data_IF_469585676225
#
_entry.id   IF_469585676225
#
_cell.length_a   1.000
_cell.length_b   1.000
_cell.length_c   1.000
_cell.angle_alpha   90.00
_cell.angle_beta   90.00
_cell.angle_gamma   90.00
#
_symmetry.space_group_name_H-M   'P 1'
#
loop_
_entity.id
_entity.type
_entity.pdbx_description
1 polymer ?
#
# COMPACT_ATOMS: atom_id res chain seq x y z
N UNK A 1 -0.63 -62.47 -49.16
CA UNK A 1 -1.54 -62.21 -48.44
C UNK A 1 -0.47 -61.88 -47.14
N UNK A 2 -1.75 -61.23 -46.46
CA UNK A 2 -2.22 -60.58 -45.13
C UNK A 2 -0.81 -59.90 -44.42
N UNK A 3 -1.15 -59.04 -44.05
CA UNK A 3 -2.18 -57.71 -43.32
C UNK A 3 -1.33 -56.40 -43.03
N UNK A 4 -2.31 -55.70 -43.40
CA UNK A 4 -2.06 -54.43 -43.23
C UNK A 4 -3.11 -54.22 -41.09
N UNK A 5 -2.54 -53.66 -40.66
CA UNK A 5 -3.50 -53.13 -39.62
C UNK A 5 -2.78 -52.54 -38.45
N UNK A 6 -2.96 -51.37 -38.26
CA UNK A 6 -3.08 -50.88 -36.62
C UNK A 6 -1.83 -49.73 -35.97
N UNK A 7 -1.93 -48.64 -36.42
CA UNK A 7 -1.31 -47.40 -35.51
C UNK A 7 -2.02 -46.39 -35.66
N UNK A 8 -3.24 -46.48 -35.58
CA UNK A 8 -3.89 -45.18 -34.63
C UNK A 8 -3.96 -45.43 -33.55
N UNK A 9 -4.06 -43.76 -33.07
CA UNK A 9 -4.34 -42.96 -31.93
C UNK A 9 -3.56 -43.18 -30.67
N UNK A 10 -2.85 -42.19 -30.70
CA UNK A 10 -2.22 -40.93 -29.56
C UNK A 10 -2.18 -39.63 -29.91
N UNK A 11 -3.04 -38.98 -30.22
CA UNK A 11 -2.95 -37.54 -29.90
C UNK A 11 -3.17 -37.03 -28.19
N UNK A 12 -2.00 -37.04 -27.45
CA UNK A 12 -1.74 -36.00 -26.36
C UNK A 12 -3.07 -35.37 -25.49
N UNK A 13 -3.55 -35.09 -25.22
CA UNK A 13 -4.71 -34.29 -24.64
C UNK A 13 -3.83 -33.13 -23.71
N UNK A 14 -3.01 -32.13 -23.99
CA UNK A 14 -2.30 -31.10 -23.68
C UNK A 14 -3.41 -30.31 -22.96
N UNK A 15 -2.92 -30.12 -21.32
CA UNK A 15 -3.73 -29.24 -20.31
C UNK A 15 -4.58 -27.83 -20.47
N UNK A 16 -5.86 -27.95 -21.29
CA UNK A 16 -6.11 -26.33 -21.12
C UNK A 16 -5.26 -25.21 -20.18
N UNK A 17 -4.71 -24.51 -20.22
CA UNK A 17 -4.43 -23.69 -19.05
C UNK A 17 -5.18 -22.32 -19.17
N UNK A 18 -6.47 -22.46 -19.64
CA UNK A 18 -7.52 -21.28 -19.25
C UNK A 18 -8.11 -21.13 -18.01
N UNK A 19 -8.09 -21.91 -17.19
CA UNK A 19 -9.08 -22.12 -15.95
C UNK A 19 -8.48 -21.09 -15.32
N UNK A 20 -9.29 -19.76 -14.28
CA UNK A 20 -9.06 -18.97 -13.76
C UNK A 20 -8.63 -20.13 -12.27
N UNK A 21 -7.65 -20.17 -12.12
CA UNK A 21 -7.08 -20.24 -10.79
C UNK A 21 -8.04 -19.73 -9.56
N UNK A 22 -8.74 -20.75 -8.61
CA UNK A 22 -9.88 -20.92 -7.84
C UNK A 22 -8.89 -19.99 -6.52
N UNK A 23 -9.13 -18.84 -6.20
CA UNK A 23 -8.41 -18.66 -4.80
C UNK A 23 -8.87 -19.12 -3.83
N UNK A 24 -7.94 -19.96 -3.33
CA UNK A 24 -7.96 -20.28 -1.74
C UNK A 24 -8.13 -19.12 -1.17
N UNK A 25 -8.99 -19.71 -0.18
CA UNK A 25 -10.12 -18.78 0.51
C UNK A 25 -9.15 -18.07 1.43
N UNK A 26 -9.06 -16.54 1.06
CA UNK A 26 -8.24 -15.29 1.90
C UNK A 26 -8.94 -15.91 3.17
N UNK A 27 -7.94 -15.24 3.86
CA UNK A 27 -8.31 -15.44 5.37
C UNK A 27 -9.27 -14.65 5.91
N UNK A 28 -10.35 -14.31 6.38
CA UNK A 28 -11.74 -13.50 6.76
C UNK A 28 -10.52 -12.03 6.92
N UNK A 29 -11.10 -11.08 6.09
CA UNK A 29 -10.54 -9.73 6.46
C UNK A 29 -10.71 -9.37 7.32
N UNK A 30 -11.68 -9.85 8.43
CA UNK A 30 -11.65 -8.57 9.61
C UNK A 30 -11.05 -9.37 11.14
N UNK A 31 -10.63 -10.34 11.21
CA UNK A 31 -10.48 -11.13 12.33
C UNK A 31 -9.18 -10.64 13.38
N UNK A 32 -10.06 -9.70 14.36
CA UNK A 32 -8.51 -9.54 15.52
C UNK A 32 -8.56 -8.04 15.86
N UNK A 33 -9.45 -6.85 14.84
CA UNK A 33 -9.15 -5.62 15.40
C UNK A 33 -10.29 -4.77 15.25
N UNK A 34 -10.30 -3.55 15.72
CA UNK A 34 -11.30 -2.75 15.41
C UNK A 34 -11.50 -2.12 14.54
N UNK A 35 -12.27 -1.72 13.66
CA UNK A 35 -12.42 -0.92 12.48
C UNK A 35 -13.40 -0.01 13.30
N UNK A 36 -13.36 1.50 12.13
CA UNK A 36 -14.03 2.50 12.69
C UNK A 36 -14.05 3.05 11.47
N UNK A 37 -15.61 3.93 10.76
CA UNK A 37 -15.47 4.64 9.52
C UNK A 37 -15.34 6.26 9.84
N UNK A 38 -14.17 6.81 9.10
CA UNK A 38 -14.21 8.19 9.74
C UNK A 38 -14.60 9.20 8.17
N UNK A 39 -15.39 9.34 8.09
CA UNK A 39 -15.66 10.25 6.81
C UNK A 39 -16.07 9.24 5.55
N UNK A 40 -16.78 8.10 5.97
CA UNK A 40 -17.29 6.87 4.96
C UNK A 40 -15.82 6.15 4.34
N UNK A 41 -14.87 6.61 5.11
CA UNK A 41 -13.73 5.64 5.08
C UNK A 41 -13.19 4.89 6.16
N UNK A 42 -13.15 4.11 5.85
CA UNK A 42 -12.28 2.54 6.80
C UNK A 42 -11.22 3.04 7.16
N UNK A 43 -11.16 2.67 8.36
CA UNK A 43 -9.30 3.11 9.54
C UNK A 43 -9.50 2.28 10.23
N UNK A 44 -8.76 1.06 10.36
CA UNK A 44 -8.43 -0.37 11.30
C UNK A 44 -7.51 0.39 12.67
N UNK A 45 -8.14 -0.13 13.79
CA UNK A 45 -7.34 -0.04 14.80
C UNK A 45 -6.28 -1.07 14.67
N UNK A 46 -4.83 -0.79 14.66
CA UNK A 46 -4.13 -1.87 14.11
C UNK A 46 -2.43 -0.81 14.97
N UNK A 47 -1.14 -1.95 14.78
CA UNK A 47 -0.20 -1.17 15.39
C UNK A 47 0.63 -1.43 14.52
N UNK A 48 2.13 -1.64 14.32
CA UNK A 48 3.56 -1.92 13.23
C UNK A 48 3.42 -3.27 13.41
N UNK A 49 3.50 -3.54 14.83
CA UNK A 49 3.72 -5.24 14.12
C UNK A 49 2.70 -6.17 13.91
N UNK A 50 1.22 -5.66 14.24
CA UNK A 50 0.03 -6.70 13.28
C UNK A 50 -0.20 -6.18 11.77
N UNK A 51 0.08 -4.94 11.75
CA UNK A 51 0.54 -4.55 10.40
C UNK A 51 1.39 -5.22 9.17
N UNK A 52 2.88 -5.63 9.57
CA UNK A 52 4.14 -5.79 8.95
C UNK A 52 3.48 -7.63 9.15
N UNK A 53 2.77 -8.60 10.28
CA UNK A 53 2.88 -9.75 10.22
C UNK A 53 1.98 -9.98 9.29
N UNK A 54 0.72 -8.86 9.37
CA UNK A 54 -0.41 -9.60 8.48
C UNK A 54 0.36 -9.59 6.86
N UNK A 55 1.23 -8.20 6.54
CA UNK A 55 1.57 -8.40 5.12
C UNK A 55 2.39 -9.52 4.99
N UNK A 56 3.42 -10.15 5.88
CA UNK A 56 4.33 -11.17 5.59
C UNK A 56 3.18 -12.40 5.58
N UNK A 57 2.82 -12.67 6.57
CA UNK A 57 1.45 -13.80 6.14
C UNK A 57 1.04 -14.28 4.67
N UNK A 58 0.55 -12.93 3.97
CA UNK A 58 0.42 -12.67 3.08
C UNK A 58 0.91 -13.10 1.84
N UNK A 59 1.95 -12.66 2.12
CA UNK A 59 3.15 -12.62 0.98
C UNK A 59 3.88 -14.21 1.07
N UNK A 60 4.00 -14.59 2.39
CA UNK A 60 4.11 -16.36 2.58
C UNK A 60 3.30 -17.15 1.79
N UNK A 61 1.61 -16.73 2.11
CA UNK A 61 0.42 -17.34 1.56
C UNK A 61 0.59 -17.19 -0.29
N UNK A 62 1.21 -16.20 -0.85
CA UNK A 62 0.88 -15.75 -2.06
C UNK A 62 -0.56 -15.41 -2.78
N UNK A 63 -1.42 -15.05 -1.75
CA UNK A 63 -2.27 -14.28 -1.83
C UNK A 63 -2.30 -12.93 -2.21
N UNK A 64 -1.59 -12.23 -2.64
CA UNK A 64 -1.71 -11.20 -2.67
C UNK A 64 -2.43 -10.01 -1.75
N UNK A 65 -2.94 -9.07 -2.06
CA UNK A 65 -3.89 -7.87 -0.98
C UNK A 65 -2.98 -6.68 -1.31
N UNK A 66 -4.08 -5.51 -0.56
CA UNK A 66 -3.66 -4.14 -0.44
C UNK A 66 -3.86 -3.25 1.02
N UNK A 67 -2.90 -3.11 1.30
CA UNK A 67 -2.53 -1.88 2.30
C UNK A 67 -2.73 -0.64 2.13
N UNK A 68 -3.18 0.36 3.01
CA UNK A 68 -3.25 1.60 2.67
C UNK A 68 -3.01 2.64 4.36
N UNK A 69 -2.25 3.17 3.73
CA UNK A 69 -1.20 4.03 4.49
C UNK A 69 -2.26 5.27 5.08
N UNK A 70 -3.19 5.53 5.61
CA UNK A 70 -4.27 6.28 5.42
C UNK A 70 -3.66 7.83 6.45
N UNK A 71 -4.06 8.84 5.86
CA UNK A 71 -4.25 10.41 6.09
C UNK A 71 -5.58 10.63 6.13
N UNK A 72 -5.22 12.17 6.87
CA UNK A 72 -7.26 12.97 6.59
C UNK A 72 -6.97 13.41 5.43
N UNK A 73 -5.82 13.73 4.99
CA UNK A 73 -6.28 13.83 2.92
C UNK A 73 -7.03 12.81 2.11
N UNK A 74 -6.40 11.19 2.91
CA UNK A 74 -6.99 10.65 1.83
C UNK A 74 -8.89 10.34 2.49
N UNK A 75 -9.03 10.57 3.67
CA UNK A 75 -10.32 10.45 4.02
C UNK A 75 -11.15 11.84 3.04
N UNK A 76 -10.78 12.90 3.36
CA UNK A 76 -11.26 13.99 2.28
C UNK A 76 -11.48 13.25 0.97
N UNK A 77 -10.28 12.73 0.18
CA UNK A 77 -10.48 12.11 -1.00
C UNK A 77 -11.32 11.60 -1.21
N UNK A 78 -11.55 10.30 -0.32
CA UNK A 78 -12.63 9.92 -0.12
C UNK A 78 -14.21 9.55 -0.17
N UNK A 79 -14.03 11.51 0.77
CA UNK A 79 -15.46 11.64 1.05
C UNK A 79 -15.71 12.68 -1.11
N UNK A 80 -14.77 12.91 -1.26
CA UNK A 80 -15.00 13.45 -2.67
C UNK A 80 -15.19 12.62 -3.69
N UNK A 81 -14.48 11.70 -3.33
CA UNK A 81 -14.64 10.07 -4.49
C UNK A 81 -15.08 9.23 -4.13
N UNK A 82 -16.36 8.81 -4.42
CA UNK A 82 -17.34 7.80 -3.97
C UNK A 82 -16.56 6.28 -4.88
N UNK A 83 -15.33 6.32 -5.72
CA UNK A 83 -15.11 5.58 -6.31
C UNK A 83 -13.60 5.11 -6.06
N UNK A 84 -12.36 6.04 -4.83
CA UNK A 84 -11.79 6.12 -4.16
C UNK A 84 -12.05 5.47 -3.26
N UNK A 85 -12.98 6.00 -2.41
CA UNK A 85 -13.61 5.66 -1.01
C UNK A 85 -13.92 3.77 -1.27
N UNK A 86 -14.75 3.39 -2.03
CA UNK A 86 -15.02 1.67 -2.31
C UNK A 86 -13.24 0.87 -2.69
N UNK A 87 -12.86 1.37 -3.40
CA UNK A 87 -11.87 1.34 -3.58
C UNK A 87 -10.54 1.25 -1.94
N UNK A 88 -10.28 1.81 -1.56
CA UNK A 88 -9.82 1.78 -0.38
C UNK A 88 -10.43 1.20 0.89
N UNK A 89 -12.07 1.22 0.92
CA UNK A 89 -12.71 0.60 1.47
C UNK A 89 -12.28 -0.64 1.45
N UNK A 90 -12.23 -1.48 0.22
CA UNK A 90 -11.77 -2.71 0.10
C UNK A 90 -10.70 -3.45 0.42
N UNK A 91 -9.77 -2.16 0.56
CA UNK A 91 -8.12 -2.63 0.94
C UNK A 91 -8.41 -3.90 2.47
N UNK A 92 -7.36 -4.38 2.43
CA UNK A 92 -7.20 -5.79 3.58
C UNK A 92 -6.91 -4.83 4.71
N UNK A 93 -6.19 -3.75 4.34
CA UNK A 93 -5.70 -3.03 5.56
C UNK A 93 -5.74 -1.58 5.54
N UNK A 94 -6.59 -0.58 6.26
CA UNK A 94 -6.26 0.77 5.87
C UNK A 94 -5.82 1.22 7.57
N UNK A 95 -4.66 1.30 7.65
CA UNK A 95 -3.57 2.04 8.58
C UNK A 95 -4.04 3.67 9.37
N UNK A 96 -3.83 3.93 10.13
CA UNK A 96 -3.66 5.38 10.62
C UNK A 96 -2.56 5.94 10.97
N UNK A 97 -1.88 6.83 9.65
CA UNK A 97 -0.93 7.13 9.14
C UNK A 97 -1.14 8.49 9.89
N UNK A 98 -2.00 9.52 10.22
CA UNK A 98 -2.13 10.87 10.75
C UNK A 98 -2.16 11.01 11.97
N UNK A 99 -2.06 11.53 12.94
CA UNK A 99 -2.83 11.81 14.15
C UNK A 99 -3.88 12.26 14.58
N UNK A 100 -4.63 12.47 13.32
CA UNK A 100 -6.02 13.31 13.18
C UNK A 100 -7.36 11.77 13.13
N UNK A 101 -6.63 11.18 12.47
CA UNK A 101 -7.18 9.50 12.46
C UNK A 101 -7.17 9.12 13.37
N UNK A 102 -5.77 8.95 14.10
CA UNK A 102 -6.00 7.96 16.08
C UNK A 102 -7.16 9.30 16.69
N UNK A 103 -6.74 9.79 16.77
CA UNK A 103 -7.87 11.08 17.34
C UNK A 103 -9.45 10.54 17.10
N UNK A 104 -9.40 10.61 15.38
CA UNK A 104 -10.56 10.57 15.28
C UNK A 104 -11.32 8.76 15.72
N UNK A 105 -10.24 7.63 15.68
CA UNK A 105 -10.82 6.32 16.08
C UNK A 105 -11.26 6.45 17.51
N UNK A 106 -10.30 7.35 18.52
CA UNK A 106 -10.43 7.41 19.89
C UNK A 106 -11.35 7.65 20.32
N UNK A 107 -12.18 8.90 19.37
CA UNK A 107 -13.67 9.84 19.76
C UNK A 107 -14.27 8.51 19.52
N UNK A 108 -14.39 7.79 18.51
CA UNK A 108 -14.92 6.17 17.85
C UNK A 108 -15.27 5.79 18.72
N UNK A 109 -14.52 5.64 20.31
CA UNK A 109 -14.36 4.42 21.33
C UNK A 109 -13.45 3.70 21.01
N UNK A 110 -12.00 3.61 20.15
CA UNK A 110 -11.31 3.15 20.03
C UNK A 110 -10.16 3.85 20.85
N UNK A 111 -10.41 3.34 22.11
CA UNK A 111 -9.27 3.69 23.09
C UNK A 111 -7.38 3.84 22.61
N UNK A 112 -7.33 2.79 22.48
CA UNK A 112 -5.92 2.11 22.48
C UNK A 112 -5.37 2.16 20.90
N UNK A 113 -6.08 3.16 19.89
CA UNK A 113 -5.82 3.49 18.52
C UNK A 113 -4.38 4.14 18.63
N UNK A 114 -3.41 3.35 17.83
CA UNK A 114 -2.14 3.98 18.06
C UNK A 114 -1.71 4.80 16.46
N UNK A 115 -0.67 5.29 16.09
CA UNK A 115 -0.52 5.55 14.25
C UNK A 115 0.24 4.39 14.12
N UNK A 116 0.08 4.07 12.86
CA UNK A 116 0.81 3.56 11.60
C UNK A 116 1.23 4.19 10.92
N UNK A 117 2.46 5.03 10.81
CA UNK A 117 3.45 6.11 9.72
C UNK A 117 3.93 5.43 8.65
N UNK A 118 4.13 5.64 7.61
CA UNK A 118 4.63 4.89 6.23
C UNK A 118 5.19 4.98 6.40
N UNK A 119 6.64 5.84 6.89
CA UNK A 119 8.42 5.84 6.94
C UNK A 119 8.55 4.97 7.98
N UNK A 120 7.99 5.01 8.70
CA UNK A 120 8.20 3.47 10.27
C UNK A 120 7.88 2.35 9.18
N UNK A 121 6.43 2.00 9.05
CA UNK A 121 6.21 0.70 8.66
C UNK A 121 7.21 0.06 7.68
N UNK A 122 7.78 0.87 6.42
CA UNK A 122 8.25 -0.10 5.39
C UNK A 122 9.68 -0.42 5.78
N UNK A 123 10.55 0.10 6.67
CA UNK A 123 11.67 -0.51 7.61
C UNK A 123 11.14 -1.70 8.33
N UNK A 124 10.04 -1.67 9.02
CA UNK A 124 9.53 -2.85 9.86
C UNK A 124 9.37 -3.50 9.26
N UNK A 125 8.44 -3.68 7.81
CA UNK A 125 8.17 -4.69 6.99
C UNK A 125 9.62 -5.41 6.47
N UNK A 126 10.41 -4.79 6.00
CA UNK A 126 11.69 -4.99 5.18
C UNK A 126 12.38 -5.57 6.35
N UNK A 127 12.22 -5.85 7.32
CA UNK A 127 13.40 -6.39 8.45
C UNK A 127 12.54 -7.83 8.69
N UNK A 128 11.22 -7.80 8.94
CA UNK A 128 10.93 -8.97 8.70
C UNK A 128 10.63 -9.78 7.20
N UNK A 129 10.95 -9.12 6.08
CA UNK A 129 11.07 -9.48 4.74
C UNK A 129 12.55 -10.06 5.12
N UNK A 130 13.25 -9.35 5.11
CA UNK A 130 14.46 -10.29 5.54
C UNK A 130 15.01 -11.71 5.63
N UNK A 131 14.70 -11.24 7.26
CA UNK A 131 14.29 -12.26 8.23
C UNK A 131 13.54 -13.79 7.40
N UNK A 132 13.00 -13.61 6.57
CA UNK A 132 11.86 -15.12 5.97
C UNK A 132 12.58 -15.04 4.70
N UNK A 133 13.37 -14.17 4.16
CA UNK A 133 13.73 -14.20 2.87
C UNK A 133 12.59 -13.54 1.90
N UNK A 134 12.13 -12.96 2.00
CA UNK A 134 10.94 -12.78 1.16
C UNK A 134 11.24 -11.47 -0.10
N UNK A 135 11.10 -11.54 -1.17
CA UNK A 135 10.98 -10.58 -1.90
C UNK A 135 10.60 -9.13 -2.04
N UNK A 136 11.23 -7.90 -1.64
CA UNK A 136 10.15 -6.80 -1.91
C UNK A 136 10.55 -6.32 -3.38
N UNK A 137 9.01 -5.06 -3.77
CA UNK A 137 9.81 -4.31 -4.65
C UNK A 137 9.36 -3.14 -4.39
N UNK A 138 9.95 -2.25 -4.98
CA UNK A 138 9.78 -0.75 -5.08
C UNK A 138 9.07 -0.03 -6.29
N UNK A 139 8.14 0.65 -6.67
CA UNK A 139 7.52 1.29 -7.26
C UNK A 139 6.95 2.59 -7.11
N UNK A 140 7.82 3.56 -8.07
CA UNK A 140 7.25 5.16 -7.20
C UNK A 140 8.38 5.77 -6.99
N UNK A 141 7.87 7.27 -6.79
CA UNK A 141 9.51 8.19 -6.49
C UNK A 141 9.89 8.92 -7.91
N UNK A 142 11.25 9.45 -7.72
CA UNK A 142 11.81 9.98 -9.14
C UNK A 142 13.29 9.15 -8.92
N UNK A 143 13.56 8.98 -10.17
CA UNK A 143 14.82 7.94 -10.08
C UNK A 143 15.87 7.79 -9.25
N UNK A 144 16.23 9.07 -8.70
CA UNK A 144 17.01 9.57 -7.89
C UNK A 144 16.71 9.26 -6.49
N UNK A 145 15.54 9.09 -6.19
CA UNK A 145 15.01 9.07 -4.72
C UNK A 145 14.84 7.10 -4.89
N UNK A 146 14.84 7.13 -5.87
CA UNK A 146 14.56 5.49 -5.58
C UNK A 146 15.56 4.95 -5.48
N UNK A 147 16.86 5.46 -6.40
CA UNK A 147 18.48 4.99 -5.95
C UNK A 147 18.85 5.20 -4.50
N UNK A 148 19.16 6.13 -4.12
CA UNK A 148 18.86 6.48 -2.73
C UNK A 148 18.32 5.67 -1.82
N UNK A 149 17.17 5.56 -1.47
CA UNK A 149 15.78 4.43 -0.88
C UNK A 149 16.79 3.06 -1.34
N UNK A 150 16.90 2.53 -2.62
CA UNK A 150 17.46 1.19 -2.36
C UNK A 150 19.00 0.77 -1.77
N UNK A 151 19.76 2.11 -1.86
CA UNK A 151 21.26 2.54 -0.83
C UNK A 151 20.68 2.00 -0.05
N UNK A 152 19.88 3.04 0.76
CA UNK A 152 19.63 2.73 2.40
C UNK A 152 19.07 1.91 3.05
N UNK A 153 17.96 0.84 1.70
CA UNK A 153 17.69 -0.17 2.31
C UNK A 153 18.84 -1.46 2.83
N UNK A 154 20.02 -1.66 1.55
CA UNK A 154 20.93 -2.15 1.27
C UNK A 154 21.37 -2.37 2.55
N UNK A 155 21.78 -0.98 3.03
CA UNK A 155 22.39 -0.60 4.04
C UNK A 155 22.31 -1.07 5.04
N UNK A 156 20.64 -0.93 5.61
CA UNK A 156 20.24 -1.40 7.24
C UNK A 156 19.89 -3.08 7.05
N UNK A 157 19.50 -3.03 6.25
CA UNK A 157 18.61 -4.95 5.47
C UNK A 157 19.95 -5.27 4.75
N UNK A 158 21.41 -5.75 4.86
CA UNK A 158 21.97 -6.20 3.58
C UNK A 158 21.58 -7.48 2.89
N UNK A 159 20.49 -8.69 3.90
CA UNK A 159 20.09 -10.06 2.72
C UNK A 159 18.82 -9.52 1.88
N UNK A 160 18.36 -8.10 2.27
CA UNK A 160 16.71 -8.03 1.98
C UNK A 160 16.97 -8.27 0.67
N UNK A 161 16.04 -9.36 -0.44
CA UNK A 161 16.22 -9.28 -2.12
C UNK A 161 15.13 -8.06 -2.35
N UNK A 162 15.69 -7.51 -3.19
CA UNK A 162 14.68 -6.13 -3.70
C UNK A 162 15.30 -6.53 -5.27
N UNK A 163 14.13 -7.21 -5.82
CA UNK A 163 14.14 -7.86 -7.36
C UNK A 163 13.56 -6.72 -8.21
N UNK A 164 12.75 -6.05 -7.99
CA UNK A 164 12.06 -5.22 -8.95
C UNK A 164 12.17 -3.67 -7.97
N UNK A 165 12.54 -2.61 -8.72
CA UNK A 165 12.64 -1.00 -8.65
C UNK A 165 12.21 -0.78 -9.65
N UNK A 166 11.05 0.09 -10.06
CA UNK A 166 10.61 0.91 -10.91
C UNK A 166 10.00 2.37 -10.57
N UNK A 167 10.66 3.62 -11.63
CA UNK A 167 10.34 5.07 -11.19
C UNK A 167 8.81 5.20 -12.59
N UNK A 168 8.10 5.21 -12.23
CA UNK A 168 6.92 5.60 -13.40
C UNK A 168 7.45 7.35 -13.97
N UNK A 169 6.69 7.63 -15.09
CA UNK A 169 6.97 8.73 -15.75
C UNK A 169 6.06 9.62 -14.93
N UNK A 170 5.84 10.86 -14.88
CA UNK A 170 4.70 11.87 -14.73
C UNK A 170 3.93 12.09 -15.90
N UNK A 171 3.40 10.88 -16.54
CA UNK A 171 2.33 10.77 -17.09
C UNK A 171 1.33 9.97 -17.06
N UNK A 172 0.13 9.79 -17.30
CA UNK A 172 -0.34 8.46 -17.73
C UNK A 172 0.06 7.63 -18.71
N UNK A 173 0.17 6.36 -17.93
CA UNK A 173 0.60 5.24 -18.92
C UNK A 173 -0.34 4.61 -20.16
N UNK A 174 0.11 4.37 -21.09
CA UNK A 174 -0.45 3.76 -22.00
C UNK A 174 -1.04 1.90 -21.36
N UNK A 175 -1.95 1.23 -21.84
CA UNK A 175 -2.35 0.09 -21.34
C UNK A 175 -1.38 -0.87 -21.70
N UNK A 176 -0.60 -1.19 -22.89
CA UNK A 176 0.53 -1.94 -23.07
C UNK A 176 1.69 -1.62 -22.32
N UNK A 177 1.92 -0.15 -21.62
CA UNK A 177 2.88 0.02 -20.95
C UNK A 177 2.49 -0.57 -19.27
N UNK A 178 1.33 -0.15 -19.08
CA UNK A 178 0.81 -1.21 -17.83
C UNK A 178 0.44 -2.64 -17.82
N UNK A 179 0.75 -3.01 -19.47
CA UNK A 179 0.86 -4.35 -19.14
C UNK A 179 1.83 -5.03 -18.99
N UNK A 180 3.15 -4.75 -19.65
CA UNK A 180 5.19 -4.70 -19.49
C UNK A 180 4.78 -4.38 -17.94
N UNK A 181 4.77 -3.92 -17.27
CA UNK A 181 5.05 -3.31 -15.81
C UNK A 181 4.64 -4.49 -15.08
N UNK A 182 3.29 -5.21 -15.50
CA UNK A 182 2.08 -5.84 -14.50
C UNK A 182 3.36 -7.12 -14.83
N UNK A 183 3.51 -7.85 -15.99
CA UNK A 183 4.42 -8.90 -16.48
C UNK A 183 6.23 -8.76 -15.98
N UNK A 184 6.73 -7.14 -15.37
CA UNK A 184 7.97 -7.42 -15.51
C UNK A 184 7.46 -7.79 -13.75
N UNK A 185 6.86 -7.08 -12.84
CA UNK A 185 6.81 -7.21 -11.11
C UNK A 185 5.98 -8.54 -11.09
N UNK A 186 5.11 -9.51 -11.67
CA UNK A 186 5.40 -11.16 -11.90
C UNK A 186 6.15 -11.94 -12.06
N UNK A 187 7.37 -11.17 -13.07
CA UNK A 187 8.74 -12.62 -13.63
C UNK A 187 9.66 -11.93 -12.23
N UNK A 188 9.31 -10.72 -11.61
CA UNK A 188 10.83 -10.74 -11.07
C UNK A 188 10.39 -10.87 -9.70
N UNK A 189 9.74 -11.90 -8.99
CA UNK A 189 8.98 -13.05 -7.88
C UNK A 189 8.57 -12.37 -6.87
N UNK A 190 8.33 -10.93 -7.35
CA UNK A 190 8.59 -9.89 -5.80
C UNK A 190 6.65 -10.33 -5.14
N UNK A 191 6.81 -10.11 -3.85
CA UNK A 191 6.12 -11.00 -3.05
C UNK A 191 5.45 -9.88 -2.03
N UNK A 192 5.98 -8.56 -1.83
CA UNK A 192 5.48 -7.37 -1.40
C UNK A 192 6.22 -5.96 -2.33
N UNK A 193 4.93 -5.60 -2.92
CA UNK A 193 5.61 -4.22 -3.54
C UNK A 193 5.07 -3.09 -2.88
N UNK A 194 5.96 -2.28 -2.33
CA UNK A 194 5.99 -0.78 -1.80
C UNK A 194 5.08 0.31 -3.15
N UNK A 195 4.21 0.56 -2.84
CA UNK A 195 4.25 2.14 -3.70
C UNK A 195 4.26 3.35 -2.91
N UNK A 196 4.52 4.29 -3.87
CA UNK A 196 5.28 5.38 -3.90
C UNK A 196 4.46 6.39 -4.38
N UNK A 197 3.10 6.72 -4.85
CA UNK A 197 3.02 7.39 -5.88
C UNK A 197 1.91 8.28 -5.47
N UNK A 198 1.65 8.67 -4.23
CA UNK A 198 0.96 9.63 -3.27
C UNK A 198 -0.71 9.50 -4.04
N UNK A 199 -1.38 9.68 -2.58
CA UNK A 199 -2.90 10.30 -2.97
C UNK A 199 -2.93 10.70 -3.39
N UNK A 200 -4.14 10.53 -4.19
CA UNK A 200 -4.79 9.29 -4.36
C UNK A 200 -4.25 8.41 -5.47
N UNK A 201 -3.71 8.87 -5.91
CA UNK A 201 -3.21 8.14 -7.59
C UNK A 201 -2.68 6.55 -6.90
N UNK A 202 -1.97 6.45 -5.82
CA UNK A 202 -1.13 5.45 -5.22
C UNK A 202 -2.05 4.17 -5.04
N UNK A 203 -4.07 5.19 -4.40
CA UNK A 203 -4.63 3.82 -4.13
C UNK A 203 -5.38 3.47 -5.11
N UNK A 204 -5.73 4.10 -6.25
CA UNK A 204 -6.19 4.36 -7.26
C UNK A 204 -6.01 2.85 -8.67
N UNK A 205 -4.60 3.71 -8.44
CA UNK A 205 -3.23 2.04 -8.98
C UNK A 205 -3.21 0.88 -8.12
N UNK A 206 -2.98 0.73 -6.68
CA UNK A 206 -3.38 -0.49 -6.32
C UNK A 206 -4.42 -1.15 -6.47
N UNK A 207 -5.58 -0.20 -6.51
CA UNK A 207 -6.96 -1.02 -6.50
C UNK A 207 -7.37 -1.64 -7.94
N UNK A 208 -6.76 -1.03 -8.96
CA UNK A 208 -6.71 -1.69 -10.57
C UNK A 208 -5.38 -2.52 -10.42
N UNK A 209 -4.34 -2.99 -9.77
CA UNK A 209 -3.57 -3.70 -9.89
C UNK A 209 -4.22 -5.05 -8.97
N UNK A 210 -4.49 -4.83 -8.08
CA UNK A 210 -4.83 -5.99 -7.06
C UNK A 210 -5.29 -7.33 -7.33
N UNK A 211 -5.79 -7.15 -8.01
CA UNK A 211 -6.40 -8.81 -9.07
C UNK A 211 -5.17 -9.72 -10.01
N UNK A 212 -5.04 -8.65 -10.37
CA UNK A 212 -3.84 -9.08 -11.58
C UNK A 212 -2.14 -9.31 -10.74
N UNK A 213 -2.32 -9.03 -10.03
CA UNK A 213 -0.46 -9.31 -8.97
C UNK A 213 -0.68 -10.25 -7.85
N UNK A 214 -0.25 -11.12 -7.78
CA UNK A 214 0.05 -11.75 -6.28
C UNK A 214 0.90 -11.10 -5.08
N UNK A 215 1.28 -10.29 -5.32
CA UNK A 215 1.85 -9.46 -4.13
C UNK A 215 0.59 -8.32 -3.27
N UNK A 216 1.61 -8.28 -2.09
CA UNK A 216 0.91 -7.65 -1.49
C UNK A 216 1.20 -6.37 -1.93
N UNK A 217 0.84 -5.68 -1.70
CA UNK A 217 0.70 -3.84 -2.53
C UNK A 217 0.40 -3.03 -1.19
N UNK A 218 1.44 -2.08 -0.62
CA UNK A 218 1.66 -1.92 0.62
C UNK A 218 1.70 0.00 0.11
N UNK A 219 0.73 0.86 0.13
CA UNK A 219 0.71 1.98 -0.41
C UNK A 219 1.63 3.23 0.98
N UNK A 220 2.62 3.24 0.75
CA UNK A 220 3.63 4.25 2.04
C UNK A 220 3.90 5.79 1.30
N UNK A 221 3.58 5.97 -0.15
CA UNK A 221 3.51 7.25 -0.26
C UNK A 221 4.84 8.46 -0.36
N UNK A 222 5.10 9.31 0.42
CA UNK A 222 6.09 9.84 0.85
C UNK A 222 6.86 9.39 1.98
N UNK A 223 7.00 7.95 2.25
CA UNK A 223 8.24 7.14 2.99
C UNK A 223 9.28 6.62 2.36
N UNK A 224 9.05 6.87 0.89
CA UNK A 224 10.11 6.92 -0.31
C UNK A 224 11.24 8.40 -0.44
N UNK A 225 10.48 9.53 -0.29
CA UNK A 225 11.42 10.88 0.16
C UNK A 225 12.31 10.82 1.24
N UNK A 226 11.27 10.14 2.11
CA UNK A 226 12.16 10.55 3.65
C UNK A 226 13.21 9.17 3.86
N UNK A 227 13.05 8.14 3.59
CA UNK A 227 13.99 7.23 3.91
C UNK A 227 14.99 7.14 2.53
N UNK A 228 14.77 7.89 1.49
CA UNK A 228 15.50 8.21 0.31
C UNK A 228 16.98 9.69 1.28
N UNK A 229 16.64 9.96 2.49
CA UNK A 229 16.82 11.59 2.64
C UNK A 229 16.62 12.69 1.68
N UNK A 230 16.38 12.25 0.73
CA UNK A 230 15.35 13.46 -0.18
C UNK A 230 14.43 14.77 0.63
N UNK A 231 14.28 14.50 1.92
CA UNK A 231 13.21 14.99 2.70
C UNK A 231 13.11 15.22 4.25
N UNK A 232 13.58 16.34 4.90
CA UNK A 232 14.01 16.06 6.19
C UNK A 232 12.38 15.41 6.96
N UNK A 233 12.54 14.58 7.85
CA UNK A 233 11.58 14.23 8.56
C UNK A 233 11.29 15.15 10.13
N UNK A 234 10.15 15.05 10.10
CA UNK A 234 10.09 16.04 11.69
C UNK A 234 10.50 15.60 12.88
N UNK A 235 11.24 15.92 13.71
CA UNK A 235 11.82 15.34 14.67
C UNK A 235 10.92 14.74 15.65
N UNK A 236 11.02 13.32 16.74
CA UNK A 236 9.76 12.63 17.16
C UNK A 236 9.04 13.35 18.35
N UNK A 237 9.31 14.55 18.42
CA UNK A 237 8.59 15.35 20.22
C UNK A 237 7.84 16.09 18.76
N UNK A 238 7.71 16.73 17.43
CA UNK A 238 6.79 17.35 16.40
C UNK A 238 5.74 16.31 16.50
N UNK A 239 6.28 14.61 15.70
CA UNK A 239 5.48 13.99 15.12
C UNK A 239 4.62 13.42 16.56
N UNK A 240 5.24 12.97 17.52
CA UNK A 240 4.09 12.66 18.87
C UNK A 240 3.35 13.75 19.28
N UNK A 241 3.74 15.24 19.21
CA UNK A 241 2.33 15.91 19.29
C UNK A 241 1.75 15.96 18.15
N UNK A 242 1.80 15.85 17.43
CA UNK A 242 0.83 15.56 16.12
C UNK A 242 0.87 16.76 15.05
N UNK A 243 2.30 17.32 15.47
CA UNK A 243 2.61 19.00 14.38
C UNK A 243 3.37 18.63 13.65
N UNK A 244 3.25 16.93 13.18
CA UNK A 244 4.42 17.10 11.78
C UNK A 244 3.72 17.73 10.60
N UNK A 245 2.21 17.54 10.29
CA UNK A 245 1.75 18.44 9.14
C UNK A 245 2.28 19.82 8.90
N UNK A 246 2.51 20.73 10.12
CA UNK A 246 3.20 21.97 10.43
C UNK A 246 4.14 22.12 9.93
N UNK A 247 5.33 20.99 10.55
CA UNK A 247 6.70 20.87 10.18
C UNK A 247 6.53 20.73 8.46
N UNK A 248 6.30 19.59 7.39
CA UNK A 248 5.88 19.60 6.36
C UNK A 248 5.10 21.14 5.39
N UNK A 249 4.52 21.48 6.16
CA UNK A 249 3.95 22.46 5.97
C UNK A 249 4.57 24.16 5.83
N UNK A 250 5.82 24.12 6.63
CA UNK A 250 7.03 25.30 6.54
C UNK A 250 8.18 24.55 5.84
N UNK A 251 8.19 23.07 5.18
CA UNK A 251 9.33 22.88 4.35
C UNK A 251 8.86 22.97 3.24
N UNK A 252 7.67 22.68 3.03
CA UNK A 252 7.08 22.45 1.01
C UNK A 252 5.84 23.36 1.46
N UNK A 253 5.72 25.03 1.76
CA UNK A 253 4.21 25.52 1.87
C UNK A 253 3.46 25.94 0.81
N UNK A 254 4.01 26.07 -0.77
CA UNK A 254 3.55 26.21 -1.64
C UNK A 254 3.04 24.91 -2.61
N UNK A 255 3.31 23.63 -2.25
CA UNK A 255 2.63 22.51 -2.38
C UNK A 255 1.76 22.10 -1.41
N UNK A 256 2.12 21.94 0.00
CA UNK A 256 1.29 21.84 0.76
C UNK A 256 0.53 22.23 1.40
N UNK A 257 -0.24 23.61 1.09
CA UNK A 257 -0.89 24.66 2.14
C UNK A 257 -2.28 24.47 1.65
N UNK A 258 -2.59 23.75 0.22
CA UNK A 258 -4.52 23.13 0.16
C UNK A 258 -4.18 22.30 0.50
N UNK A 259 -3.75 20.93 1.02
CA UNK A 259 -3.96 20.17 1.48
C UNK A 259 -3.98 20.16 2.80
N UNK A 260 -2.95 20.84 3.76
CA UNK A 260 -3.23 21.13 4.95
C UNK A 260 -4.49 22.30 5.37
N UNK A 261 -4.03 23.30 4.97
CA UNK A 261 -5.23 24.40 5.30
C UNK A 261 -6.68 24.19 5.07
N UNK A 262 -6.81 23.88 3.80
CA UNK A 262 -7.81 23.45 3.59
C UNK A 262 -8.40 22.01 3.78
N UNK A 263 -7.75 21.29 3.48
CA UNK A 263 -7.89 19.87 3.66
C UNK A 263 -8.43 19.14 5.30
N UNK A 264 -7.37 19.86 6.32
CA UNK A 264 -7.49 19.41 7.54
C UNK A 264 -8.88 20.71 8.06
N UNK A 265 -9.15 21.84 7.33
CA UNK A 265 -9.91 22.34 8.15
C UNK A 265 -11.35 21.95 7.33
N UNK A 266 -11.68 20.98 6.37
CA UNK A 266 -12.38 20.45 5.81
C UNK A 266 -12.94 18.83 6.83
N UNK A 267 -11.64 18.13 6.97
CA UNK A 267 -11.53 17.09 7.66
C UNK A 267 -12.41 17.45 9.04
N UNK A 268 -11.29 18.49 10.24
CA UNK A 268 -12.46 18.90 11.54
C UNK A 268 -13.80 19.02 11.08
N UNK A 269 -14.22 20.27 10.13
CA UNK A 269 -15.75 20.45 9.83
C UNK A 269 -16.26 19.61 9.45
N UNK A 270 -16.36 18.53 8.58
CA UNK A 270 -17.29 16.97 8.51
C UNK A 270 -17.56 16.31 9.58
N UNK A 271 -15.43 15.70 10.14
CA UNK A 271 -15.69 15.15 11.60
C UNK A 271 -16.52 15.50 12.64
N UNK A 272 -16.51 16.66 13.16
CA UNK A 272 -17.11 17.47 14.50
C UNK A 272 -18.25 17.88 14.22
N UNK A 273 -18.42 18.71 13.41
CA UNK A 273 -20.09 19.27 12.99
C UNK A 273 -20.79 18.67 12.12
N UNK A 274 -20.91 18.26 11.42
CA UNK A 274 -21.96 16.98 10.11
C UNK A 274 -21.69 16.00 11.02
N UNK A 275 -21.25 15.40 12.28
CA UNK A 275 -20.98 14.07 12.76
C UNK A 275 -21.00 13.02 11.52
N UNK A 276 -19.97 12.44 12.02
CA UNK A 276 -19.38 11.13 10.95
C UNK A 276 -20.22 10.60 10.11
N UNK A 277 -20.99 10.99 9.55
CA UNK A 277 -21.67 10.43 8.24
C UNK A 277 -21.68 10.91 7.25
N UNK A 278 -21.31 9.62 6.47
CA UNK A 278 -20.64 9.39 5.15
C UNK A 278 -21.11 8.16 4.49
#
# INVERSE_FOLDING_TARGET
>A
MAGAQLAEDERGNAPDSSSPRKRRDAPDRTQGFASRRVLGMRVDATSYAETADAVIARAEAGAGGMVCVATAHMAIECLDDPALRRAVNSADRVTPDGMSLVWALRRLGVAGATRVYGPSLLPTVCARAEARGIPIGLYGGVPEVLDALRTELRRRFPQLLIPFAWSPPFRKLAPEEEGGIREAIAASGVRILFVGLGCPRQEQWMAAQREALSCVLVGVGAAFDFLAGAKAQAPAWIQDAGLEWLFRLASEPRRLWRRYLVGNSRFLWHFLLRGNRG
#
